data_IF_546488173534
#
_entry.id   IF_546488173534
#
_cell.length_a   1.000
_cell.length_b   1.000
_cell.length_c   1.000
_cell.angle_alpha   90.00
_cell.angle_beta   90.00
_cell.angle_gamma   90.00
#
_symmetry.space_group_name_H-M   'P 1'
#
loop_
_entity.id
_entity.type
_entity.pdbx_description
1 polymer ?
#
# COMPACT_ATOMS: atom_id res chain seq x y z
N UNK A 1 -3.69 -10.66 10.14
CA UNK A 1 -4.78 -9.91 9.33
C UNK A 1 -3.91 -9.01 8.35
N UNK A 2 -2.40 -9.33 7.58
CA UNK A 2 -2.07 -8.65 6.22
C UNK A 2 -2.53 -9.78 5.43
N UNK A 3 -2.04 -11.13 5.85
CA UNK A 3 -2.01 -12.61 5.08
C UNK A 3 -4.03 -12.82 4.45
N UNK A 4 -4.55 -12.31 5.24
CA UNK A 4 -6.38 -12.51 5.29
C UNK A 4 -6.94 -12.19 4.52
N UNK A 5 -6.00 -10.85 3.61
CA UNK A 5 -6.68 -10.18 2.66
C UNK A 5 -6.19 -9.98 1.24
N UNK A 6 -4.74 -10.74 1.04
CA UNK A 6 -4.15 -11.16 0.28
C UNK A 6 -3.45 -9.88 -0.77
N UNK A 7 -3.04 -9.41 0.57
CA UNK A 7 -2.43 -7.43 0.32
C UNK A 7 -0.94 -8.06 0.09
N UNK A 8 -0.74 -8.99 0.63
CA UNK A 8 1.23 -9.69 0.94
C UNK A 8 1.42 -9.55 -0.28
N UNK A 9 1.32 -9.75 -1.75
CA UNK A 9 1.28 -9.68 -3.18
C UNK A 9 1.92 -8.58 -3.26
N UNK A 10 1.00 -7.06 -2.73
CA UNK A 10 1.60 -5.46 -2.57
C UNK A 10 2.81 -5.29 -1.80
N UNK A 11 2.94 -5.95 -0.85
CA UNK A 11 4.65 -5.85 0.51
C UNK A 11 5.84 -6.81 -0.71
N UNK A 12 5.50 -7.66 -1.10
CA UNK A 12 6.27 -8.31 -1.73
C UNK A 12 6.89 -7.86 -3.34
N UNK A 13 5.75 -7.22 -3.91
CA UNK A 13 6.00 -6.82 -4.81
C UNK A 13 5.15 -7.47 -6.20
N UNK A 14 5.45 -8.72 -5.80
CA UNK A 14 4.50 -9.69 -6.83
C UNK A 14 3.40 -9.62 -7.60
N UNK A 15 2.74 -8.44 -7.17
CA UNK A 15 1.64 -7.14 -7.49
C UNK A 15 2.07 -6.29 -7.98
N UNK A 16 2.42 -6.35 -9.37
CA UNK A 16 3.39 -4.81 -9.72
C UNK A 16 2.08 -3.92 -10.42
N UNK A 17 2.53 -2.51 -10.25
CA UNK A 17 1.88 -1.31 -10.82
C UNK A 17 1.62 -1.82 -12.25
N UNK A 18 0.15 -1.74 -12.14
CA UNK A 18 -0.19 -1.81 -13.67
C UNK A 18 -0.10 -0.65 -14.51
N UNK A 19 -0.11 -0.19 -15.95
CA UNK A 19 0.03 0.66 -16.77
C UNK A 19 -0.80 1.94 -16.20
N UNK A 20 -0.66 3.37 -16.27
CA UNK A 20 -1.50 4.00 -15.71
C UNK A 20 -2.70 4.39 -17.07
N UNK A 21 -2.09 4.05 -18.21
CA UNK A 21 -2.33 4.20 -19.43
C UNK A 21 -3.10 2.85 -19.75
N UNK A 22 -4.25 2.75 -20.40
CA UNK A 22 -4.76 1.04 -22.04
C UNK A 22 -4.53 2.27 -22.83
N UNK A 23 -4.17 1.71 -24.17
CA UNK A 23 -4.16 2.17 -25.77
C UNK A 23 -4.93 1.11 -26.06
N UNK A 24 -6.16 1.36 -26.37
CA UNK A 24 -8.35 1.07 -27.02
C UNK A 24 -8.03 1.76 -28.17
N UNK A 25 -7.14 0.86 -29.16
CA UNK A 25 -7.13 1.67 -30.64
C UNK A 25 -6.15 2.38 -30.83
N UNK A 26 -6.44 4.21 -30.87
CA UNK A 26 -5.71 4.96 -31.15
C UNK A 26 -5.61 6.22 -30.28
N UNK A 27 -6.45 5.51 -29.13
CA UNK A 27 -6.38 6.57 -27.48
C UNK A 27 -5.87 5.75 -26.53
N UNK A 28 -4.85 6.50 -25.88
CA UNK A 28 -4.65 5.96 -24.76
C UNK A 28 -5.90 6.75 -23.57
N UNK A 29 -6.45 5.84 -23.08
CA UNK A 29 -7.62 6.10 -22.20
C UNK A 29 -7.01 5.63 -20.77
N UNK A 30 -7.27 6.28 -19.46
CA UNK A 30 -6.81 5.84 -17.77
C UNK A 30 -7.18 4.33 -17.51
N UNK A 31 -6.29 3.81 -17.48
CA UNK A 31 -6.42 2.40 -16.80
C UNK A 31 -7.07 2.79 -15.57
N UNK A 32 -8.65 2.27 -15.59
CA UNK A 32 -9.50 2.37 -14.22
C UNK A 32 -8.82 1.14 -13.18
N UNK A 33 -8.27 0.26 -13.34
CA UNK A 33 -7.21 -0.50 -12.93
C UNK A 33 -6.54 -0.41 -12.18
N UNK A 34 -5.57 0.44 -12.82
CA UNK A 34 -4.50 0.92 -12.05
C UNK A 34 -5.14 2.31 -10.97
N UNK A 35 -6.08 2.78 -11.84
CA UNK A 35 -6.49 4.02 -9.71
C UNK A 35 -7.06 2.77 -9.02
N UNK A 36 -7.68 1.62 -9.43
CA UNK A 36 -8.12 0.92 -7.88
C UNK A 36 -6.76 0.42 -6.92
N UNK A 37 -5.58 0.07 -8.14
CA UNK A 37 -4.51 -0.82 -7.63
C UNK A 37 -3.71 0.45 -6.39
N UNK A 38 -3.56 1.95 -6.88
CA UNK A 38 -2.91 3.24 -6.24
C UNK A 38 -3.71 3.18 -5.21
N UNK A 39 -5.15 3.17 -5.60
CA UNK A 39 -5.83 4.03 -3.94
C UNK A 39 -5.51 2.51 -2.69
N UNK A 40 -5.37 1.23 -3.17
CA UNK A 40 -4.95 0.17 -2.50
C UNK A 40 -3.50 0.38 -1.84
N UNK A 41 -2.82 0.44 -2.51
CA UNK A 41 -1.28 0.41 -2.35
C UNK A 41 -1.24 1.73 -1.16
N UNK A 42 -2.04 2.94 -1.74
CA UNK A 42 -1.57 4.43 -0.70
C UNK A 42 -2.45 3.93 0.68
N UNK A 43 -3.71 3.20 1.25
CA UNK A 43 -4.35 2.65 2.00
C UNK A 43 -3.38 1.93 2.67
N UNK A 44 -2.52 0.85 2.10
CA UNK A 44 -1.48 -0.15 2.46
C UNK A 44 -0.22 0.42 3.14
N UNK A 45 0.51 1.57 2.72
CA UNK A 45 1.01 2.63 3.23
C UNK A 45 0.80 3.45 4.30
N UNK A 46 -0.43 3.97 4.46
CA UNK A 46 -0.85 4.84 5.30
C UNK A 46 -1.10 3.70 7.10
N UNK A 47 -1.54 2.74 6.47
CA UNK A 47 -2.29 1.79 7.44
C UNK A 47 -0.77 1.17 7.73
N UNK A 48 0.18 0.59 7.20
CA UNK A 48 1.76 0.52 7.79
C UNK A 48 2.38 1.97 8.41
N UNK A 49 2.72 3.01 7.79
CA UNK A 49 3.00 4.36 8.87
C UNK A 49 2.20 4.20 9.93
N UNK A 50 0.98 4.33 9.77
CA UNK A 50 -0.32 4.44 11.08
C UNK A 50 0.35 2.94 12.25
N UNK A 51 0.50 1.97 11.86
CA UNK A 51 0.81 0.57 13.24
C UNK A 51 1.98 0.63 13.36
N UNK A 52 3.07 1.57 12.69
CA UNK A 52 4.85 1.14 12.60
C UNK A 52 4.53 2.66 14.14
N UNK A 53 3.83 3.54 13.43
CA UNK A 53 3.63 5.59 14.35
C UNK A 53 3.54 4.83 15.74
N UNK A 54 2.49 3.75 15.62
CA UNK A 54 1.96 3.58 16.95
C UNK A 54 2.64 2.75 18.02
N UNK A 55 3.27 1.74 17.44
CA UNK A 55 4.76 0.85 17.94
C UNK A 55 5.70 1.56 18.57
N UNK A 56 6.18 2.71 17.19
CA UNK A 56 7.45 3.38 17.95
C UNK A 56 7.17 4.25 19.12
N UNK A 57 5.88 4.54 19.22
CA UNK A 57 5.77 5.72 20.25
C UNK A 57 5.38 4.92 21.58
N UNK A 58 5.64 3.05 21.41
CA UNK A 58 5.12 2.62 22.73
C UNK A 58 6.44 2.00 22.75
N UNK A 59 7.65 1.85 22.25
CA UNK A 59 8.70 1.33 22.72
C UNK A 59 9.86 2.63 22.81
N UNK A 60 9.47 3.71 22.68
CA UNK A 60 9.98 5.18 23.63
C UNK A 60 9.40 5.20 24.75
N UNK A 61 7.74 5.28 25.14
CA UNK A 61 7.10 5.11 26.15
C UNK A 61 7.89 3.95 27.42
N UNK A 62 8.14 2.90 26.82
CA UNK A 62 8.72 1.84 27.69
C UNK A 62 10.23 2.02 28.06
N UNK A 63 10.97 2.95 27.39
CA UNK A 63 12.11 3.38 27.34
C UNK A 63 12.54 4.87 27.92
N UNK A 64 11.62 5.62 28.27
CA UNK A 64 11.85 6.60 29.37
C UNK A 64 11.49 6.47 30.54
N UNK A 65 13.18 5.93 31.20
CA UNK A 65 13.46 6.31 32.38
C UNK A 65 13.73 6.14 33.15
N UNK A 66 14.65 4.58 33.49
CA UNK A 66 14.32 4.66 35.20
C UNK A 66 15.22 5.58 35.79
#
# INVERSE_FOLDING_TARGET
MVESQDLYGFLTGEIPALPETLTEGLKEVQNPTYTAWKKTDRLLRGWITRTLSKSVLGLIVGLETS
#
